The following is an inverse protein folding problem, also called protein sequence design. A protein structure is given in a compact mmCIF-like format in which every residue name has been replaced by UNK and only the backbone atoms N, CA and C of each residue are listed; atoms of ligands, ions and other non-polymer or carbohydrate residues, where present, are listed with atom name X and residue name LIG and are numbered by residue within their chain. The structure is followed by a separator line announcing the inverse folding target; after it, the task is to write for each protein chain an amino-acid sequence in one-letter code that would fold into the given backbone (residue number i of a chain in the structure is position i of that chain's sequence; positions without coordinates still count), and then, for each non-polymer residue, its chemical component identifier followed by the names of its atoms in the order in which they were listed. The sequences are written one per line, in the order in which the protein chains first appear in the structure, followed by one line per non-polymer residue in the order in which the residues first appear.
data_IF_907867630252
#
_entry.id   IF_907867630252
#
_cell.length_a   1.000
_cell.length_b   1.000
_cell.length_c   1.000
_cell.angle_alpha   90.00
_cell.angle_beta   90.00
_cell.angle_gamma   90.00
#
_symmetry.space_group_name_H-M   'P 1'
#
loop_
_entity.id
_entity.type
_entity.pdbx_description
1 polymer ?
#
# COMPACT_ATOMS: atom_id res chain seq x y z
N UNK A 1 -22.71 -25.80 3.45
CA UNK A 1 -23.08 -24.78 2.60
C UNK A 1 -22.06 -23.83 2.81
N UNK A 2 -21.49 -24.11 1.60
CA UNK A 2 -20.11 -23.66 0.97
C UNK A 2 -20.91 -21.96 -0.09
N UNK A 3 -21.21 -20.99 1.06
CA UNK A 3 -21.55 -19.58 0.16
C UNK A 3 -20.55 -19.24 -0.57
N UNK A 4 -20.14 -19.42 -1.91
CA UNK A 4 -19.72 -19.01 -3.08
C UNK A 4 -19.97 -17.73 -3.51
N UNK A 5 -19.38 -16.51 -2.85
CA UNK A 5 -19.54 -15.35 -3.44
C UNK A 5 -18.94 -15.23 -4.72
N UNK A 6 -20.24 -14.75 -5.54
CA UNK A 6 -19.94 -14.56 -7.00
C UNK A 6 -19.38 -13.21 -7.18
N UNK A 7 -18.18 -13.50 -7.35
CA UNK A 7 -17.39 -11.60 -7.94
C UNK A 7 -18.49 -11.35 -9.12
N UNK A 8 -19.35 -10.13 -8.46
CA UNK A 8 -19.58 -9.37 -9.89
C UNK A 8 -18.70 -9.00 -10.81
N UNK A 9 -18.98 -9.92 -12.21
CA UNK A 9 -18.18 -9.21 -13.54
C UNK A 9 -19.19 -7.71 -13.63
N UNK A 10 -18.62 -7.13 -13.54
CA UNK A 10 -19.58 -5.47 -14.10
C UNK A 10 -19.48 -4.55 -13.42
N UNK A 11 -18.09 -4.34 -12.18
CA UNK A 11 -17.76 -3.10 -11.44
C UNK A 11 -16.25 -3.11 -11.80
N UNK A 12 -16.27 -2.18 -12.38
CA UNK A 12 -14.71 -1.13 -12.30
C UNK A 12 -13.68 -1.38 -11.36
N UNK A 13 -13.24 -2.38 -10.36
CA UNK A 13 -12.67 -2.11 -9.22
C UNK A 13 -11.62 -1.33 -9.28
N UNK A 14 -11.43 -0.34 -8.69
CA UNK A 14 -10.45 0.95 -8.75
C UNK A 14 -9.79 0.66 -7.37
N UNK A 15 -8.70 -0.11 -7.73
CA UNK A 15 -7.72 -0.64 -6.68
C UNK A 15 -6.80 -0.05 -6.65
N UNK A 16 -6.53 0.41 -5.46
CA UNK A 16 -5.10 1.35 -4.66
C UNK A 16 -4.20 0.79 -4.95
N UNK A 17 -3.15 1.01 -5.55
CA UNK A 17 -0.99 0.79 -5.23
C UNK A 17 -1.08 1.04 -3.66
N UNK A 18 -0.32 0.32 -3.05
CA UNK A 18 0.66 0.49 -1.53
C UNK A 18 1.40 1.27 -1.75
N UNK A 19 1.10 2.55 -1.19
CA UNK A 19 2.02 3.19 -0.92
C UNK A 19 3.17 2.81 -0.29
N UNK A 20 2.90 2.08 0.98
CA UNK A 20 3.30 1.05 2.04
C UNK A 20 4.59 -0.09 1.35
N UNK A 21 4.23 -1.02 0.07
CA UNK A 21 4.90 -1.42 -0.61
C UNK A 21 6.37 -0.82 -1.57
N UNK A 22 5.78 0.39 -1.93
CA UNK A 22 6.65 1.57 -2.67
C UNK A 22 7.68 1.36 -2.09
N UNK A 23 7.32 2.45 -0.41
CA UNK A 23 7.86 3.15 0.38
C UNK A 23 8.56 1.76 0.92
N UNK A 24 8.27 0.98 1.11
CA UNK A 24 9.40 0.17 1.46
C UNK A 24 10.15 -0.66 1.21
N UNK A 25 9.74 -1.21 -0.43
CA UNK A 25 10.41 -2.17 -1.58
C UNK A 25 10.82 -1.63 -2.76
N UNK A 26 10.36 -0.59 -2.94
CA UNK A 26 11.63 0.37 -4.27
C UNK A 26 12.95 0.72 -3.78
N UNK A 27 12.94 0.44 -2.59
CA UNK A 27 14.92 0.61 -2.15
C UNK A 27 15.74 1.49 -2.51
N UNK A 28 16.92 1.84 -2.52
CA UNK A 28 17.59 3.28 -2.61
C UNK A 28 16.96 3.77 -3.92
N UNK A 29 16.78 3.29 -4.90
CA UNK A 29 16.56 3.66 -6.11
C UNK A 29 15.24 4.75 -6.00
N UNK A 30 14.04 4.58 -5.48
CA UNK A 30 13.15 5.53 -4.63
C UNK A 30 13.68 6.48 -3.90
N UNK A 31 14.92 6.12 -3.24
CA UNK A 31 15.49 7.44 -2.33
C UNK A 31 15.39 6.76 -1.06
N UNK A 32 15.54 7.13 0.64
CA UNK A 32 15.59 6.52 1.52
C UNK A 32 14.22 6.99 2.38
N UNK A 33 13.50 5.83 2.21
CA UNK A 33 12.35 5.55 3.02
C UNK A 33 11.42 6.70 3.24
N UNK A 34 11.50 6.59 4.95
CA UNK A 34 10.93 7.84 5.65
C UNK A 34 11.02 9.29 4.96
N UNK A 35 12.74 9.33 5.24
CA UNK A 35 13.34 10.78 4.71
C UNK A 35 13.59 11.03 3.36
N UNK A 36 12.66 10.76 2.27
CA UNK A 36 12.37 11.61 1.28
C UNK A 36 12.72 10.56 -0.42
N UNK A 37 12.00 10.87 -1.35
CA UNK A 37 12.13 10.00 -2.60
C UNK A 37 11.75 10.80 -3.61
N UNK A 38 12.26 10.25 -4.77
CA UNK A 38 12.18 10.50 -6.53
C UNK A 38 10.89 9.85 -6.78
N UNK A 39 9.80 10.37 -7.14
CA UNK A 39 8.44 10.63 -7.43
C UNK A 39 8.59 9.44 -8.82
N UNK A 40 9.11 10.10 -9.46
CA UNK A 40 9.36 9.33 -10.92
C UNK A 40 9.91 8.10 -10.78
N UNK A 41 10.73 7.78 -10.04
CA UNK A 41 11.17 6.38 -10.10
C UNK A 41 10.35 5.13 -9.07
N UNK A 42 9.58 6.00 -8.02
CA UNK A 42 8.53 5.10 -7.52
C UNK A 42 7.02 4.63 -8.67
N UNK A 43 6.64 5.88 -9.61
CA UNK A 43 6.15 5.09 -10.82
C UNK A 43 6.91 4.11 -11.94
N UNK A 44 8.12 4.21 -11.63
CA UNK A 44 9.03 3.30 -13.00
C UNK A 44 8.99 2.02 -12.16
N UNK A 45 8.78 1.98 -11.04
CA UNK A 45 9.12 0.99 -9.80
C UNK A 45 7.68 -0.11 -9.68
N UNK A 46 6.45 0.72 -10.25
CA UNK A 46 5.38 0.56 -10.42
C UNK A 46 4.64 -0.24 -11.42
N UNK A 47 5.34 0.46 -12.75
CA UNK A 47 5.64 -0.26 -14.02
C UNK A 47 6.30 -1.53 -14.00
N UNK A 48 7.32 -1.37 -13.35
CA UNK A 48 8.49 -2.65 -13.94
C UNK A 48 8.52 -3.76 -12.76
N UNK A 49 8.04 -3.39 -11.70
CA UNK A 49 8.18 -4.48 -10.68
C UNK A 49 6.51 -4.67 -10.25
N UNK A 50 5.57 -4.04 -10.24
CA UNK A 50 4.62 -3.83 -9.90
C UNK A 50 4.39 -3.26 -8.46
N UNK A 51 3.10 -3.53 -7.83
CA UNK A 51 2.64 -2.96 -6.32
C UNK A 51 1.63 -3.92 -6.19
N UNK A 52 1.53 -4.01 -5.13
CA UNK A 52 0.83 -4.91 -4.67
C UNK A 52 -0.62 -3.96 -3.99
N UNK A 53 -1.93 -4.52 -3.67
CA UNK A 53 -2.62 -3.99 -3.34
C UNK A 53 -2.82 -3.05 -2.11
N UNK A 54 -2.79 -1.60 -2.46
CA UNK A 54 -2.87 -0.82 -0.71
C UNK A 54 -4.78 -0.31 -0.47
N UNK A 55 -4.14 0.62 0.66
CA UNK A 55 -5.46 1.42 0.92
C UNK A 55 -4.98 2.12 2.30
N UNK A 56 -6.23 2.72 2.86
CA UNK A 56 -6.42 3.32 4.36
C UNK A 56 -5.31 2.26 5.44
N UNK A 57 -4.70 2.96 6.85
CA UNK A 57 -4.18 2.69 7.73
C UNK A 57 -5.81 1.68 8.36
N UNK A 58 -4.97 0.20 8.26
CA UNK A 58 -6.04 -0.60 8.95
C UNK A 58 -7.09 -1.12 8.12
N UNK A 59 -7.24 -0.80 6.87
CA UNK A 59 -8.37 -1.33 5.71
C UNK A 59 -8.11 -2.67 5.63
N UNK A 60 -9.17 -3.47 5.41
CA UNK A 60 -9.34 -4.91 5.41
C UNK A 60 -9.10 -5.50 4.11
N UNK A 61 -9.48 -5.23 3.20
CA UNK A 61 -9.81 -5.88 1.81
C UNK A 61 -8.30 -5.66 0.78
N UNK A 62 -7.20 -5.09 1.34
CA UNK A 62 -5.94 -4.94 0.89
C UNK A 62 -5.17 -5.88 0.96
N UNK A 63 -3.68 -5.87 0.07
CA UNK A 63 -2.59 -6.81 0.50
C UNK A 63 -1.47 -5.89 2.08
N UNK A 64 -1.76 -4.76 1.53
CA UNK A 64 -0.41 -3.89 2.63
C UNK A 64 -1.17 -2.30 2.71
N UNK A 65 -1.72 -2.45 3.64
CA UNK A 65 -2.41 -1.10 4.25
C UNK A 65 -1.37 0.08 4.30
N UNK A 66 -1.95 0.85 4.59
CA UNK A 66 -0.53 2.16 5.18
C UNK A 66 0.19 1.78 6.50
N UNK A 67 1.21 2.13 6.59
CA UNK A 67 1.85 1.14 7.65
C UNK A 67 1.83 2.50 8.75
N UNK A 68 1.37 3.32 8.30
CA UNK A 68 1.58 4.33 9.91
C UNK A 68 -0.05 4.84 10.03
N UNK A 69 -0.09 4.72 11.17
CA UNK A 69 -1.68 5.23 11.73
C UNK A 69 -1.96 6.84 11.56
N UNK A 70 -3.01 7.22 11.36
CA UNK A 70 -3.23 8.53 11.39
C UNK A 70 -2.75 9.74 12.91
N UNK A 71 -2.42 10.56 12.53
CA UNK A 71 -2.22 11.34 13.94
C UNK A 71 -2.10 12.88 14.24
N UNK A 72 -2.29 13.57 15.44
CA UNK A 72 -2.72 14.13 15.62
C UNK A 72 -3.92 14.66 15.67
N UNK A 73 -4.52 15.93 15.84
CA UNK A 73 -6.19 16.36 16.22
C UNK A 73 -6.18 17.30 14.65
N UNK A 74 -7.20 16.62 13.85
CA UNK A 74 -7.62 16.93 12.51
C UNK A 74 -9.15 17.09 12.43
N UNK A 75 -9.65 18.65 11.70
CA UNK A 75 -11.42 18.69 12.30
C UNK A 75 -12.29 17.82 11.56
N UNK A 76 -12.96 17.06 12.25
CA UNK A 76 -13.51 16.28 11.46
C UNK A 76 -12.53 14.54 11.36
N UNK A 77 -12.36 14.50 11.72
CA UNK A 77 -11.70 13.21 11.61
C UNK A 77 -11.61 12.37 12.48
N UNK A 78 -11.52 11.11 13.08
CA UNK A 78 -11.07 10.62 14.06
C UNK A 78 -9.92 10.54 14.63
N UNK A 79 -9.89 10.94 16.09
CA UNK A 79 -8.12 10.96 16.97
C UNK A 79 -7.97 9.47 16.85
N UNK A 80 -6.86 9.18 16.30
CA UNK A 80 -5.49 7.63 16.90
C UNK A 80 -4.77 8.18 17.76
N UNK A 81 -4.51 9.12 18.15
CA UNK A 81 -3.43 9.23 19.28
C UNK A 81 -2.57 10.47 18.75
N UNK A 82 -1.25 10.99 19.56
CA UNK A 82 -0.07 11.81 19.56
C UNK A 82 0.88 11.38 18.27
N UNK A 83 0.92 12.13 17.27
CA UNK A 83 1.92 12.23 16.55
C UNK A 83 3.75 11.67 16.95
N UNK A 84 4.06 10.69 17.04
CA UNK A 84 5.76 10.81 17.44
C UNK A 84 6.36 11.48 17.41
N UNK A 85 7.29 11.92 18.09
CA UNK A 85 7.94 13.14 18.28
C UNK A 85 9.31 13.20 17.76
N UNK A 86 9.60 11.33 17.05
CA UNK A 86 10.66 11.28 16.12
C UNK A 86 10.27 11.05 14.99
N UNK A 87 9.26 11.08 14.83
CA UNK A 87 8.80 10.36 13.44
C UNK A 87 8.09 8.69 13.65
N UNK A 88 7.69 8.36 12.33
CA UNK A 88 7.72 6.93 12.68
C UNK A 88 9.35 6.37 11.97
N UNK A 89 9.23 5.06 12.52
CA UNK A 89 10.39 4.38 12.00
C UNK A 89 10.07 4.02 10.41
N UNK A 90 10.89 3.40 9.62
CA UNK A 90 11.01 2.95 8.25
C UNK A 90 10.32 1.89 8.19
N UNK A 91 8.93 1.52 7.59
CA UNK A 91 8.95 0.10 7.27
C UNK A 91 9.59 -0.67 6.53
N UNK A 92 9.86 -1.95 7.31
CA UNK A 92 10.57 -3.20 6.25
C UNK A 92 9.88 -3.79 4.78
N UNK A 93 10.63 -3.82 4.00
CA UNK A 93 10.24 -4.77 3.00
C UNK A 93 9.77 -6.15 3.54
N UNK A 94 8.60 -6.56 2.91
CA UNK A 94 7.93 -7.63 3.55
C UNK A 94 7.46 -8.26 2.16
N UNK A 95 8.11 -9.02 1.41
CA UNK A 95 7.34 -9.55 0.25
C UNK A 95 5.79 -10.39 0.90
N UNK A 96 5.30 -10.11 1.42
CA UNK A 96 3.82 -11.28 1.99
C UNK A 96 2.73 -10.15 2.15
N UNK A 97 1.56 -10.17 2.01
CA UNK A 97 0.54 -9.65 2.59
C UNK A 97 0.12 -9.72 3.65
N UNK A 98 -0.63 -9.06 4.10
CA UNK A 98 -1.22 -9.02 5.75
C UNK A 98 -1.76 -10.14 6.42
N UNK A 99 -1.75 -11.02 7.22
CA UNK A 99 -2.79 -12.16 7.54
C UNK A 99 -3.32 -12.40 7.17
N UNK A 100 -4.29 -13.70 6.83
CA UNK A 100 -5.61 -13.38 6.20
C UNK A 100 -6.25 -12.86 4.69
N UNK A 101 -5.29 -12.19 4.21
CA UNK A 101 -5.46 -11.84 2.96
C UNK A 101 -5.27 -13.01 2.11
N UNK A 102 -6.71 -13.40 1.26
CA UNK A 102 -6.51 -14.26 0.86
C UNK A 102 -5.67 -14.39 -1.12
N UNK A 103 -5.03 -13.39 -1.13
CA UNK A 103 -4.14 -13.59 -2.22
C UNK A 103 -2.73 -13.51 -1.84
N UNK A 104 -1.92 -13.81 -2.75
CA UNK A 104 -0.23 -13.98 -1.97
C UNK A 104 0.35 -12.78 -2.61
N UNK A 105 1.28 -11.75 -1.92
CA UNK A 105 1.62 -10.60 -2.51
C UNK A 105 1.92 -10.42 -4.32
N UNK A 106 2.76 -11.72 -4.80
CA UNK A 106 3.15 -11.46 -5.99
C UNK A 106 1.88 -11.53 -6.90
N UNK A 107 0.93 -12.42 -6.31
CA UNK A 107 0.01 -12.11 -7.43
C UNK A 107 -1.09 -11.08 -7.29
N UNK A 108 -0.55 -10.35 -6.12
CA UNK A 108 -1.70 -9.55 -5.82
C UNK A 108 -0.79 -7.88 -6.29
N UNK A 109 0.45 -7.97 -7.29
CA UNK A 109 0.74 -7.13 -7.89
C UNK A 109 0.36 -6.41 -9.18
N UNK A 110 -0.16 -5.41 -8.94
CA UNK A 110 -0.90 -4.01 -10.18
C UNK A 110 0.12 -3.80 -10.65
N UNK A 111 0.40 -3.68 -12.08
CA UNK A 111 1.58 -3.09 -13.14
C UNK A 111 0.79 -1.33 -13.37
N UNK A 112 1.41 -0.81 -13.22
CA UNK A 112 1.55 0.67 -13.90
C UNK A 112 1.25 0.06 -15.59
N UNK A 113 0.76 1.10 -16.46
CA UNK A 113 0.83 1.15 -17.63
C UNK A 113 1.89 2.40 -18.29
N UNK A 114 2.72 1.79 -19.00
CA UNK A 114 3.70 2.95 -19.30
C UNK A 114 2.87 3.77 -21.05
N UNK A 115 2.81 5.24 -20.88
CA UNK A 115 2.46 5.83 -21.61
C UNK A 115 3.18 5.07 -23.14
N UNK A 116 2.44 4.67 -23.94
CA UNK A 116 3.65 4.85 -24.96
C UNK A 116 3.40 6.04 -26.01
#
# INVERSE_FOLDING_TARGET
MFSFATRKFGATFKVHFSDTDIIACCGKKCGILCKGGYTYKAFRYAIENGVCSGGRYGEKNVCKPYAFYPCGTHKGQKYYGPCPSKGFDDPKCRRTCKLRYPISYEKDKIYGESTK
#
